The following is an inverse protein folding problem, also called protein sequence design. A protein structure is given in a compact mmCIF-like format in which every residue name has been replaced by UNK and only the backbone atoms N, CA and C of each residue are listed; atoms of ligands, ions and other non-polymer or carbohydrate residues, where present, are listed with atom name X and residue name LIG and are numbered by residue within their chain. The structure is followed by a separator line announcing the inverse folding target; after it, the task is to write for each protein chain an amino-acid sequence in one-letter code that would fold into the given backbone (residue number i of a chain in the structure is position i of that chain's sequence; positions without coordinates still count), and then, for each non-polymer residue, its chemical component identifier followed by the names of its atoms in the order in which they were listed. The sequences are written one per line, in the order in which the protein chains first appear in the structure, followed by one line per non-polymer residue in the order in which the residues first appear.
data_IF_563173631170
#
_entry.id   IF_563173631170
#
_cell.length_a   1.000
_cell.length_b   1.000
_cell.length_c   1.000
_cell.angle_alpha   90.00
_cell.angle_beta   90.00
_cell.angle_gamma   90.00
#
_symmetry.space_group_name_H-M   'P 1'
#
loop_
_entity.id
_entity.type
_entity.pdbx_description
1 polymer ?
#
# COMPACT_ATOMS: atom_id res chain seq x y z
N UNK A 1 15.14 -3.12 68.00
CA UNK A 1 14.94 -2.15 67.23
C UNK A 1 13.50 -2.28 66.51
N UNK A 2 11.88 -1.25 66.56
CA UNK A 2 10.71 -1.67 66.42
C UNK A 2 10.52 -1.27 65.28
N UNK A 3 9.94 -2.67 64.79
CA UNK A 3 8.82 -2.66 63.34
C UNK A 3 7.88 -1.17 63.68
N UNK A 4 7.80 -0.82 62.29
CA UNK A 4 6.67 0.49 61.42
C UNK A 4 5.63 -0.31 60.77
N UNK A 5 5.00 -0.66 61.05
CA UNK A 5 3.66 -0.93 60.23
C UNK A 5 2.70 0.21 60.21
N UNK A 6 3.23 0.84 58.55
CA UNK A 6 2.06 2.06 57.96
C UNK A 6 0.73 1.37 57.65
N UNK A 7 -0.24 2.01 58.40
CA UNK A 7 -1.63 1.85 58.30
C UNK A 7 -1.96 2.39 57.19
N UNK A 8 -2.48 2.55 56.06
CA UNK A 8 -3.05 3.01 54.69
C UNK A 8 -4.51 3.19 55.10
N UNK A 9 -5.41 3.89 55.88
CA UNK A 9 -6.32 3.92 55.54
C UNK A 9 -7.53 4.21 54.10
N UNK A 10 -8.19 3.46 53.63
CA UNK A 10 -9.05 3.26 52.43
C UNK A 10 -10.25 3.89 52.84
N UNK A 11 -10.74 4.86 52.27
CA UNK A 11 -11.91 5.60 52.02
C UNK A 11 -12.65 4.86 50.94
N UNK A 12 -13.73 4.24 50.92
CA UNK A 12 -14.53 3.40 49.84
C UNK A 12 -15.57 5.03 49.35
N UNK A 13 -15.20 4.98 48.52
CA UNK A 13 -15.83 5.61 47.35
C UNK A 13 -16.88 4.66 46.79
N UNK A 14 -18.34 5.00 46.96
CA UNK A 14 -19.71 4.45 46.73
C UNK A 14 -19.92 5.02 45.09
N UNK A 15 -19.75 4.53 44.27
CA UNK A 15 -20.14 4.24 42.47
C UNK A 15 -21.98 4.52 42.60
N UNK A 16 -22.19 5.37 42.39
CA UNK A 16 -23.80 5.80 41.71
C UNK A 16 -23.82 5.86 39.98
N UNK A 17 -24.91 4.99 40.81
CA UNK A 17 -26.04 4.16 39.33
C UNK A 17 -26.02 5.38 38.34
N UNK A 18 -26.11 5.29 36.99
CA UNK A 18 -26.62 6.52 36.48
C UNK A 18 -28.13 6.33 35.94
N UNK A 19 -29.42 7.07 35.92
CA UNK A 19 -30.64 6.69 35.47
C UNK A 19 -30.49 7.28 34.72
N UNK A 20 -31.15 6.35 33.61
CA UNK A 20 -31.41 6.57 32.06
C UNK A 20 -33.12 7.44 31.74
N UNK A 21 -32.87 8.80 31.85
CA UNK A 21 -34.06 9.24 31.15
C UNK A 21 -34.32 9.13 29.94
N UNK A 22 -35.95 8.60 29.59
CA UNK A 22 -35.94 8.59 28.25
C UNK A 22 -36.22 10.09 27.15
N UNK A 23 -35.99 10.36 26.25
CA UNK A 23 -35.53 11.48 25.10
C UNK A 23 -36.59 11.09 24.16
N UNK A 24 -38.05 11.72 24.47
CA UNK A 24 -38.99 12.09 23.69
C UNK A 24 -38.49 12.95 22.35
N UNK A 25 -37.95 12.06 21.28
CA UNK A 25 -37.92 13.19 20.00
C UNK A 25 -39.32 13.41 18.92
N UNK A 26 -39.63 14.77 18.76
CA UNK A 26 -40.48 15.03 18.15
C UNK A 26 -39.78 14.59 17.05
N UNK A 27 -40.96 14.56 15.46
CA UNK A 27 -40.59 14.44 14.41
C UNK A 27 -41.03 15.67 13.77
N UNK A 28 -40.25 16.25 13.14
CA UNK A 28 -40.19 17.41 12.36
C UNK A 28 -41.33 16.99 10.96
N UNK A 29 -41.90 17.83 10.34
CA UNK A 29 -42.71 17.26 9.10
C UNK A 29 -42.12 17.26 7.84
N UNK A 30 -41.96 16.90 6.72
CA UNK A 30 -40.98 16.81 5.79
C UNK A 30 -41.78 18.26 4.50
N UNK A 31 -40.62 18.86 4.21
CA UNK A 31 -41.27 20.10 3.31
C UNK A 31 -41.37 19.40 1.84
N UNK A 32 -41.79 19.78 0.86
CA UNK A 32 -42.76 18.94 -0.60
C UNK A 32 -41.20 19.21 -1.11
N UNK A 33 -41.39 18.10 -2.17
CA UNK A 33 -40.21 17.62 -3.20
C UNK A 33 -39.76 19.03 -4.11
N UNK A 34 -38.84 18.97 -4.51
CA UNK A 34 -38.02 19.65 -5.71
C UNK A 34 -38.01 18.66 -6.78
N UNK A 35 -37.74 18.85 -8.02
CA UNK A 35 -37.41 18.26 -9.05
C UNK A 35 -36.28 18.23 -9.79
N UNK A 36 -35.54 17.15 -10.37
CA UNK A 36 -34.48 16.93 -11.18
C UNK A 36 -33.46 17.70 -10.64
N UNK A 37 -32.34 16.71 -10.63
CA UNK A 37 -31.16 16.31 -10.41
C UNK A 37 -30.64 15.19 -11.08
N UNK A 38 -29.65 15.19 -12.43
CA UNK A 38 -29.30 14.18 -13.37
C UNK A 38 -28.36 12.78 -12.69
N UNK A 39 -28.73 11.76 -13.07
CA UNK A 39 -28.44 10.32 -12.43
C UNK A 39 -27.20 10.39 -12.65
N UNK A 40 -25.75 9.84 -11.84
CA UNK A 40 -24.51 9.55 -12.18
C UNK A 40 -24.37 8.71 -13.74
N UNK A 41 -23.65 9.65 -14.43
CA UNK A 41 -22.94 8.83 -15.74
C UNK A 41 -22.79 7.27 -15.73
N UNK A 42 -23.39 6.67 -15.92
CA UNK A 42 -23.01 5.24 -16.48
C UNK A 42 -21.51 5.42 -17.14
N UNK A 43 -20.55 5.12 -16.53
CA UNK A 43 -18.97 5.31 -17.09
C UNK A 43 -18.64 3.77 -17.35
N UNK A 44 -19.55 2.97 -18.07
CA UNK A 44 -19.02 1.84 -19.30
C UNK A 44 -19.86 1.98 -20.41
N UNK A 45 -19.42 3.11 -21.36
CA UNK A 45 -20.12 2.85 -23.17
C UNK A 45 -19.89 1.66 -23.54
N UNK A 46 -20.82 0.74 -23.51
CA UNK A 46 -21.21 -0.09 -24.77
C UNK A 46 -21.40 -0.03 -25.98
N UNK A 47 -20.74 0.98 -26.74
CA UNK A 47 -21.16 1.74 -28.11
C UNK A 47 -20.37 0.80 -28.71
N UNK A 48 -20.84 -0.29 -29.90
CA UNK A 48 -20.22 -1.56 -30.67
C UNK A 48 -19.38 -0.82 -31.62
N UNK A 49 -17.90 0.39 -31.43
CA UNK A 49 -17.03 0.26 -32.29
C UNK A 49 -16.24 -0.95 -32.55
N UNK A 50 -16.21 -1.04 -34.10
CA UNK A 50 -15.47 -1.97 -35.07
C UNK A 50 -13.91 -1.70 -34.66
N UNK A 51 -13.23 -2.84 -34.67
CA UNK A 51 -11.96 -3.37 -34.24
C UNK A 51 -11.54 -2.38 -34.77
N UNK A 52 -10.57 -1.71 -34.08
CA UNK A 52 -9.27 -0.89 -34.15
C UNK A 52 -8.16 -2.09 -34.59
N UNK A 53 -7.71 -2.79 -35.41
CA UNK A 53 -6.59 -3.31 -35.34
C UNK A 53 -5.42 -2.64 -34.70
N UNK A 54 -5.34 -2.57 -33.41
CA UNK A 54 -3.81 -2.02 -32.83
C UNK A 54 -2.89 -3.41 -33.02
N UNK A 55 -1.88 -2.95 -33.12
CA UNK A 55 -0.71 -4.21 -33.21
C UNK A 55 -0.30 -4.49 -31.97
N UNK A 56 -0.93 -5.59 -31.30
CA UNK A 56 -0.65 -5.23 -29.41
C UNK A 56 0.83 -6.34 -29.58
N UNK A 57 1.36 -5.05 -29.40
CA UNK A 57 2.75 -5.77 -28.48
C UNK A 57 2.49 -6.87 -27.46
N UNK A 58 3.11 -8.01 -27.21
CA UNK A 58 2.36 -8.07 -25.77
C UNK A 58 3.13 -7.48 -24.81
N UNK A 59 2.45 -7.14 -23.84
CA UNK A 59 2.94 -5.89 -22.89
C UNK A 59 3.76 -6.37 -22.32
N UNK A 60 4.02 -8.22 -22.16
CA UNK A 60 5.41 -8.33 -21.40
C UNK A 60 6.69 -8.73 -21.87
N UNK A 61 6.93 -9.02 -23.39
CA UNK A 61 8.32 -9.24 -24.43
C UNK A 61 9.31 -8.22 -24.29
N UNK A 62 9.65 -7.80 -22.90
CA UNK A 62 10.70 -6.68 -22.48
C UNK A 62 11.00 -7.11 -21.23
N UNK A 63 10.01 -7.29 -20.35
CA UNK A 63 10.66 -7.62 -18.81
C UNK A 63 11.03 -9.00 -18.44
N UNK A 64 12.05 -9.31 -18.07
CA UNK A 64 13.15 -10.64 -17.69
C UNK A 64 11.97 -11.21 -16.89
N UNK A 65 11.75 -12.66 -16.66
CA UNK A 65 11.54 -13.32 -15.74
C UNK A 65 11.73 -13.12 -14.31
N UNK A 66 13.17 -13.26 -14.41
CA UNK A 66 13.38 -12.54 -12.79
C UNK A 66 13.89 -10.88 -12.92
N UNK A 67 13.06 -10.23 -12.16
CA UNK A 67 13.00 -9.02 -12.17
C UNK A 67 14.21 -8.24 -11.08
N UNK A 68 14.44 -9.09 -10.71
CA UNK A 68 15.55 -8.81 -9.43
C UNK A 68 16.06 -9.58 -8.19
N UNK A 69 17.56 -9.72 -8.11
CA UNK A 69 17.44 -10.46 -6.72
C UNK A 69 17.99 -9.81 -5.54
N UNK A 70 17.56 -9.82 -4.77
CA UNK A 70 17.56 -9.06 -3.16
C UNK A 70 17.71 -10.07 -1.93
N UNK A 71 19.00 -10.18 -1.67
CA UNK A 71 19.82 -10.59 -0.24
C UNK A 71 19.15 -11.91 -0.60
N UNK A 72 19.50 -12.46 -1.59
CA UNK A 72 20.14 -14.15 -2.45
C UNK A 72 18.26 -14.63 -1.98
N UNK A 73 17.52 -13.44 -2.29
CA UNK A 73 16.07 -14.09 -2.59
C UNK A 73 15.21 -13.15 -3.93
N UNK A 74 14.99 -14.19 -5.04
CA UNK A 74 14.69 -13.64 -6.50
C UNK A 74 13.22 -12.68 -6.28
N UNK A 75 12.80 -11.89 -7.05
CA UNK A 75 12.03 -11.38 -7.30
C UNK A 75 11.25 -11.87 -8.48
N UNK A 76 10.00 -12.26 -9.14
CA UNK A 76 9.64 -12.35 -9.92
C UNK A 76 8.13 -12.19 -10.50
N UNK A 77 7.78 -12.57 -12.11
CA UNK A 77 6.46 -12.04 -12.12
C UNK A 77 5.26 -12.94 -11.44
N UNK A 78 4.18 -12.12 -10.68
CA UNK A 78 3.12 -13.32 -10.22
C UNK A 78 1.85 -13.07 -11.37
N UNK A 79 1.27 -14.23 -10.86
CA UNK A 79 0.25 -14.45 -12.22
C UNK A 79 -1.19 -14.71 -11.57
N UNK A 80 -0.63 -14.83 -9.92
CA UNK A 80 -1.78 -15.45 -8.77
C UNK A 80 -2.00 -14.46 -7.45
N UNK A 81 -1.89 -13.23 -7.68
CA UNK A 81 -2.13 -12.77 -5.74
C UNK A 81 -3.04 -13.49 -5.16
N UNK A 82 -2.97 -14.91 -5.41
CA UNK A 82 -4.00 -15.92 -4.34
C UNK A 82 -5.51 -15.60 -4.11
N UNK A 83 -6.24 -16.61 -3.66
CA UNK A 83 -7.39 -16.40 -3.53
C UNK A 83 -8.00 -15.99 -2.28
N UNK A 84 -8.44 -15.24 -1.60
CA UNK A 84 -8.55 -14.44 -0.78
C UNK A 84 -8.62 -13.06 -0.60
N UNK A 85 -8.15 -12.01 0.24
CA UNK A 85 -7.93 -10.63 0.56
C UNK A 85 -6.60 -9.75 -0.45
N UNK A 86 -5.79 -10.79 -0.88
CA UNK A 86 -4.62 -10.43 -1.89
C UNK A 86 -4.89 -10.19 -3.01
N UNK A 87 -5.63 -10.97 -3.70
CA UNK A 87 -6.50 -10.76 -4.68
C UNK A 87 -7.84 -9.65 -4.99
N UNK A 88 -8.46 -9.55 -4.32
CA UNK A 88 -9.08 -8.64 -3.55
C UNK A 88 -8.38 -7.30 -3.25
N UNK A 89 -7.59 -6.87 -2.54
CA UNK A 89 -6.93 -5.68 -2.44
C UNK A 89 -5.87 -5.39 -3.84
N UNK A 90 -5.47 -6.29 -4.71
CA UNK A 90 -5.11 -5.99 -6.11
C UNK A 90 -6.44 -5.36 -7.36
N UNK A 91 -7.37 -5.89 -7.04
CA UNK A 91 -8.25 -5.64 -8.08
C UNK A 91 -9.17 -4.44 -7.85
N UNK A 92 -9.12 -4.31 -5.76
CA UNK A 92 -9.76 -2.95 -5.67
C UNK A 92 -8.59 -2.09 -5.93
N UNK A 93 -7.24 -2.39 -5.91
CA UNK A 93 -6.55 -1.01 -6.34
C UNK A 93 -6.67 -0.35 -7.36
N UNK A 94 -6.74 -1.60 -8.37
CA UNK A 94 -6.81 -1.06 -9.87
C UNK A 94 -8.13 -0.53 -10.37
N UNK A 95 -9.33 -0.63 -9.80
CA UNK A 95 -10.34 -0.48 -10.04
C UNK A 95 -10.20 1.00 -9.30
N UNK A 96 -10.26 1.15 -8.62
CA UNK A 96 -9.58 2.91 -7.57
C UNK A 96 -9.08 3.28 -8.21
N UNK A 97 -7.65 3.21 -8.98
CA UNK A 97 -6.48 3.79 -9.23
C UNK A 97 -6.77 5.06 -10.86
N UNK A 98 -8.41 4.93 -11.48
CA UNK A 98 -8.40 6.08 -12.26
C UNK A 98 -9.11 7.29 -11.72
N UNK A 99 -10.09 6.44 -10.69
CA UNK A 99 -10.91 7.47 -10.08
C UNK A 99 -9.97 8.44 -8.82
N UNK A 100 -8.66 7.98 -8.32
CA UNK A 100 -8.06 8.44 -7.38
C UNK A 100 -7.38 9.79 -8.21
N UNK A 101 -6.57 9.06 -9.21
CA UNK A 101 -5.76 9.64 -10.30
C UNK A 101 -4.29 8.92 -10.11
N UNK A 102 -4.36 8.05 -10.12
CA UNK A 102 -2.92 7.28 -9.88
C UNK A 102 -2.38 7.48 -11.09
N UNK A 103 -1.00 7.83 -11.18
CA UNK A 103 -0.22 8.33 -12.51
C UNK A 103 0.03 7.15 -13.03
N UNK A 104 0.02 6.81 -14.49
CA UNK A 104 0.53 5.73 -15.83
C UNK A 104 1.87 6.10 -16.31
N UNK A 105 2.10 4.25 -16.37
CA UNK A 105 3.85 4.45 -17.26
C UNK A 105 3.39 5.23 -18.78
N UNK A 106 4.80 4.76 -19.52
CA UNK A 106 4.78 5.16 -20.71
C UNK A 106 3.98 3.72 -21.68
N UNK A 107 3.80 3.07 -21.22
CA UNK A 107 2.54 1.95 -21.75
C UNK A 107 1.17 1.98 -20.83
N UNK A 108 0.99 3.13 -20.45
CA UNK A 108 -0.71 3.82 -19.76
C UNK A 108 -1.80 2.38 -19.21
N UNK A 109 0.07 1.87 -18.37
CA UNK A 109 -0.23 0.96 -16.65
C UNK A 109 -0.51 1.79 -15.79
N UNK A 110 -1.42 2.17 -14.90
CA UNK A 110 -1.80 2.58 -13.89
C UNK A 110 -0.42 2.22 -12.71
N UNK A 111 0.09 3.05 -12.12
CA UNK A 111 1.36 2.99 -10.91
C UNK A 111 1.09 2.92 -9.90
N UNK A 112 0.52 0.76 -9.66
CA UNK A 112 0.04 0.65 -9.00
C UNK A 112 0.46 -1.00 -8.61
N UNK A 113 0.60 -1.69 -7.86
CA UNK A 113 0.11 -2.91 -7.82
C UNK A 113 0.39 -3.74 -6.48
N UNK A 114 0.27 -5.10 -6.20
CA UNK A 114 0.77 -5.71 -5.36
C UNK A 114 1.93 -6.74 -5.07
N UNK A 115 2.76 -7.22 -4.26
CA UNK A 115 3.95 -7.20 -4.27
C UNK A 115 3.64 -8.30 -2.73
N UNK A 116 3.58 -9.68 -3.50
CA UNK A 116 3.65 -10.44 -2.45
C UNK A 116 4.74 -11.08 -2.01
N UNK A 117 5.42 -10.83 -0.57
CA UNK A 117 6.65 -11.09 0.28
C UNK A 117 6.76 -12.83 0.69
N UNK A 118 7.33 -13.08 0.46
CA UNK A 118 7.27 -14.80 1.41
C UNK A 118 7.46 -15.16 2.49
N UNK A 119 6.91 -16.17 2.82
CA UNK A 119 6.67 -16.35 4.03
C UNK A 119 8.25 -16.86 4.20
N UNK A 120 8.60 -16.13 5.93
CA UNK A 120 9.91 -16.60 6.80
C UNK A 120 9.31 -17.43 8.03
N UNK A 121 10.41 -18.06 8.74
CA UNK A 121 10.40 -18.37 9.72
C UNK A 121 9.51 -17.77 10.95
N UNK A 122 9.43 -16.78 10.71
CA UNK A 122 9.31 -15.93 11.84
C UNK A 122 7.95 -15.14 11.46
N UNK A 123 6.64 -15.91 10.73
CA UNK A 123 5.64 -15.47 10.15
C UNK A 123 4.67 -16.44 11.29
N UNK A 124 4.78 -17.16 12.02
CA UNK A 124 3.88 -17.99 12.61
C UNK A 124 4.59 -18.01 13.88
N UNK A 125 5.77 -16.82 14.58
CA UNK A 125 6.22 -16.59 15.99
C UNK A 125 5.29 -16.01 16.61
N UNK A 126 5.24 -15.39 17.99
CA UNK A 126 4.68 -14.55 18.71
C UNK A 126 4.91 -13.69 18.61
N UNK A 127 4.03 -12.07 18.81
CA UNK A 127 4.14 -10.94 18.14
C UNK A 127 5.42 -10.73 19.34
N UNK A 128 5.71 -11.52 20.67
CA UNK A 128 6.61 -10.92 21.75
C UNK A 128 8.30 -11.33 21.16
N UNK A 129 8.32 -12.02 19.87
CA UNK A 129 9.37 -12.71 19.48
C UNK A 129 10.71 -11.73 19.30
N UNK A 130 11.91 -11.98 19.86
CA UNK A 130 12.78 -11.06 19.08
C UNK A 130 13.23 -11.07 17.70
N UNK A 131 12.83 -10.51 17.02
CA UNK A 131 13.44 -10.64 15.50
C UNK A 131 14.18 -9.62 15.17
N UNK A 132 15.85 -9.68 14.75
CA UNK A 132 16.41 -9.32 14.00
C UNK A 132 15.98 -8.34 12.66
N UNK A 133 15.43 -6.94 12.98
CA UNK A 133 14.64 -6.59 11.87
C UNK A 133 15.73 -5.71 10.48
N UNK A 134 16.69 -6.08 10.97
CA UNK A 134 17.22 -5.40 9.79
C UNK A 134 18.16 -6.72 8.95
N UNK A 135 18.04 -7.73 9.36
CA UNK A 135 18.21 -9.51 8.83
C UNK A 135 16.97 -9.81 8.10
N UNK A 136 15.56 -9.40 8.95
CA UNK A 136 14.67 -10.19 8.27
C UNK A 136 14.26 -8.91 6.95
N UNK A 137 14.21 -7.84 6.59
CA UNK A 137 13.69 -7.28 5.89
C UNK A 137 14.78 -6.68 5.36
N UNK A 138 16.07 -7.37 5.08
CA UNK A 138 17.03 -7.10 4.06
C UNK A 138 16.48 -7.43 2.44
N UNK A 139 16.33 -8.37 1.63
CA UNK A 139 15.28 -8.37 1.07
C UNK A 139 14.42 -7.23 0.27
N UNK A 140 13.23 -7.15 1.21
CA UNK A 140 12.14 -6.98 1.53
C UNK A 140 12.36 -4.95 0.67
N UNK A 141 13.71 -4.57 1.63
CA UNK A 141 13.80 -3.67 1.85
C UNK A 141 14.78 -3.05 0.21
N UNK A 142 15.17 -3.92 -0.21
CA UNK A 142 15.82 -3.72 -1.77
C UNK A 142 14.82 -3.90 -2.54
N UNK A 143 13.89 -4.63 -2.31
CA UNK A 143 12.43 -4.56 -3.77
C UNK A 143 11.57 -3.51 -3.46
N UNK A 144 11.20 -3.01 -2.35
CA UNK A 144 10.34 -1.74 -2.24
C UNK A 144 11.17 -0.92 -2.48
N UNK A 145 12.58 -0.36 -2.33
CA UNK A 145 13.30 0.55 -2.59
C UNK A 145 13.52 0.81 -4.09
N UNK A 146 13.75 -1.05 -4.82
CA UNK A 146 13.59 -0.59 -6.47
C UNK A 146 12.31 0.02 -6.92
N UNK A 147 11.06 -1.22 -6.80
CA UNK A 147 9.75 -0.16 -6.69
C UNK A 147 9.43 1.07 -6.42
N UNK A 148 10.44 1.90 -5.27
CA UNK A 148 9.86 3.13 -5.46
C UNK A 148 10.48 3.72 -6.61
N UNK A 149 11.96 3.28 -6.44
CA UNK A 149 12.77 4.21 -7.65
C UNK A 149 12.13 4.09 -8.94
N UNK A 150 11.85 3.06 -9.28
CA UNK A 150 11.34 2.76 -10.87
C UNK A 150 10.20 3.42 -10.79
N UNK A 151 8.92 3.81 -10.01
CA UNK A 151 7.71 4.60 -9.96
C UNK A 151 8.00 5.97 -9.89
N UNK A 152 9.02 6.20 -9.33
CA UNK A 152 9.55 7.92 -9.09
C UNK A 152 10.11 8.37 -10.34
N UNK A 153 11.11 7.12 -11.36
CA UNK A 153 11.29 7.65 -12.50
C UNK A 153 9.83 7.94 -13.62
N UNK A 154 9.13 6.54 -13.75
CA UNK A 154 7.38 6.74 -13.99
C UNK A 154 6.87 8.04 -13.79
N UNK A 155 6.55 8.27 -12.36
CA UNK A 155 5.79 9.69 -12.12
C UNK A 155 6.32 10.92 -12.65
N UNK A 156 7.86 11.21 -12.19
CA UNK A 156 8.26 12.69 -12.54
C UNK A 156 8.18 12.79 -13.82
N UNK A 157 7.65 12.48 -14.89
CA UNK A 157 7.39 13.02 -16.42
C UNK A 157 6.36 12.97 -15.73
N UNK A 158 5.68 14.12 -15.72
CA UNK A 158 4.33 15.18 -15.71
C UNK A 158 3.78 15.78 -14.48
N UNK A 159 4.90 15.09 -12.79
CA UNK A 159 4.66 15.43 -11.64
C UNK A 159 4.65 16.79 -11.45
N UNK A 160 3.85 17.20 -10.40
CA UNK A 160 3.96 18.03 -9.57
C UNK A 160 4.44 17.82 -8.00
N UNK A 161 5.64 18.32 -7.84
CA UNK A 161 6.39 17.67 -6.30
C UNK A 161 5.43 18.29 -5.40
N UNK A 162 4.85 17.26 -4.35
CA UNK A 162 6.06 16.38 -3.79
C UNK A 162 5.26 15.16 -4.60
N UNK A 163 5.89 13.68 -5.09
CA UNK A 163 5.69 12.89 -5.33
C UNK A 163 5.14 11.98 -4.14
N UNK A 164 4.18 11.25 -4.59
CA UNK A 164 2.91 10.94 -3.09
C UNK A 164 3.11 9.49 -3.71
N UNK A 165 3.43 8.36 -2.72
CA UNK A 165 3.42 6.89 -2.68
C UNK A 165 3.00 6.66 -1.95
N UNK A 166 1.53 5.57 -1.87
CA UNK A 166 0.58 4.91 -0.51
C UNK A 166 1.70 3.59 -0.71
N UNK A 167 1.68 3.10 0.40
CA UNK A 167 2.40 1.72 0.66
C UNK A 167 1.57 1.17 1.93
N UNK A 168 0.77 0.31 1.53
CA UNK A 168 -0.21 -0.85 2.58
C UNK A 168 0.51 -1.40 2.41
N UNK A 169 0.02 -2.45 4.29
CA UNK A 169 0.48 -3.93 4.38
C UNK A 169 -0.52 -4.46 5.54
N UNK A 170 -0.70 -5.97 4.95
CA UNK A 170 -1.92 -6.70 6.07
C UNK A 170 -1.35 -7.19 7.42
N UNK A 171 -2.10 -7.14 8.35
CA UNK A 171 -2.33 -7.56 10.32
C UNK A 171 -1.79 -8.94 9.94
N UNK A 172 -2.20 -9.32 10.89
CA UNK A 172 -2.04 -11.14 10.96
C UNK A 172 -3.25 -11.54 10.57
N UNK A 173 -2.93 -13.05 10.02
CA UNK A 173 -4.27 -13.62 9.60
C UNK A 173 -4.29 -15.31 9.87
N UNK A 174 -5.35 -15.76 9.98
CA UNK A 174 -5.30 -17.58 9.50
C UNK A 174 -3.61 -17.47 11.08
N UNK A 175 -2.76 -18.64 10.52
CA UNK A 175 -1.89 -18.75 11.00
C UNK A 175 -0.22 -18.02 11.53
N UNK A 176 -0.66 -16.88 10.61
CA UNK A 176 0.40 -15.17 10.25
C UNK A 176 0.45 -14.88 11.56
N UNK A 177 0.86 -14.97 12.28
CA UNK A 177 0.45 -14.38 14.24
C UNK A 177 1.57 -12.84 13.84
N UNK A 178 2.38 -13.11 12.87
CA UNK A 178 3.72 -11.56 12.67
C UNK A 178 3.82 -11.46 11.21
N UNK A 179 2.92 -11.19 10.31
CA UNK A 179 2.74 -10.28 9.06
C UNK A 179 3.83 -10.27 8.65
N UNK A 180 4.81 -10.28 7.84
CA UNK A 180 6.14 -9.26 7.56
C UNK A 180 5.75 -7.87 6.21
N UNK A 181 4.62 -8.47 5.71
CA UNK A 181 4.25 -6.96 4.87
C UNK A 181 3.67 -5.92 6.36
N UNK A 182 2.94 -6.37 7.03
CA UNK A 182 2.76 -5.01 7.94
C UNK A 182 3.73 -4.82 8.97
N UNK A 183 4.62 -6.11 9.38
CA UNK A 183 5.77 -5.81 10.16
C UNK A 183 6.83 -4.45 9.31
N UNK A 184 7.29 -4.74 7.91
CA UNK A 184 7.54 -3.84 7.04
C UNK A 184 7.09 -2.15 7.03
N UNK A 185 5.83 -2.27 7.05
CA UNK A 185 5.26 -0.87 6.59
C UNK A 185 5.04 -0.41 8.31
N UNK A 186 5.14 -1.03 9.17
CA UNK A 186 4.61 -0.07 10.82
C UNK A 186 6.34 0.46 10.98
N UNK A 187 7.12 0.20 10.69
CA UNK A 187 8.81 0.35 11.02
C UNK A 187 9.41 1.63 10.31
N UNK A 188 9.42 2.73 10.57
CA UNK A 188 10.31 4.01 9.92
C UNK A 188 11.29 3.39 9.56
N UNK A 189 12.55 2.49 10.00
CA UNK A 189 13.50 2.52 9.52
C UNK A 189 13.41 1.39 8.67
N UNK A 190 12.30 0.51 8.16
CA UNK A 190 12.46 -0.17 6.41
C UNK A 190 12.05 0.83 5.36
N UNK A 191 11.45 2.22 5.89
CA UNK A 191 11.20 2.45 4.71
C UNK A 191 12.48 3.51 4.69
N UNK A 192 13.09 3.81 5.69
CA UNK A 192 14.30 5.14 5.53
C UNK A 192 15.26 3.86 4.85
N UNK A 193 15.72 2.22 4.79
CA UNK A 193 16.36 1.95 4.90
C UNK A 193 15.94 1.30 3.04
N UNK A 194 14.81 1.43 2.52
CA UNK A 194 14.33 1.53 1.40
C UNK A 194 14.69 2.07 0.60
N UNK A 195 14.62 3.47 0.95
CA UNK A 195 14.47 5.07 0.24
C UNK A 195 16.28 5.14 0.29
N UNK A 196 16.81 4.90 1.35
CA UNK A 196 18.58 4.56 1.00
C UNK A 196 19.08 3.76 -0.07
N UNK A 197 17.85 2.27 -0.11
CA UNK A 197 18.40 1.29 -1.37
C UNK A 197 18.09 1.64 -2.88
N UNK A 198 16.48 2.75 -3.12
CA UNK A 198 16.09 3.86 -4.05
C UNK A 198 17.23 4.25 -4.40
N UNK A 199 17.84 5.60 -3.73
CA UNK A 199 18.47 6.53 -4.18
C UNK A 199 20.23 6.66 -3.76
N UNK A 200 20.31 5.63 -2.57
CA UNK A 200 21.77 5.98 -2.17
C UNK A 200 22.10 7.30 -2.09
N UNK A 201 23.32 8.02 -2.57
CA UNK A 201 24.00 9.02 -2.34
C UNK A 201 22.92 10.30 -2.77
N UNK A 202 21.99 10.40 -3.30
CA UNK A 202 21.05 11.10 -3.89
C UNK A 202 19.93 11.47 -3.19
N UNK A 203 19.83 10.36 -1.88
CA UNK A 203 19.08 11.06 -0.87
C UNK A 203 19.86 11.80 0.16
N UNK A 204 18.72 12.83 0.08
CA UNK A 204 19.14 14.23 0.92
C UNK A 204 19.15 13.84 2.51
N UNK A 205 19.64 13.52 3.45
CA UNK A 205 19.60 13.32 4.59
C UNK A 205 19.97 11.72 4.25
N UNK A 206 19.58 11.41 5.99
CA UNK A 206 19.65 9.94 6.45
C UNK A 206 18.43 9.08 6.78
N UNK A 207 17.42 10.12 7.12
CA UNK A 207 15.93 9.46 7.13
C UNK A 207 14.81 10.82 6.62
N UNK A 208 13.87 9.98 6.53
CA UNK A 208 12.41 10.88 6.06
C UNK A 208 12.37 11.75 7.27
N UNK A 209 11.75 13.03 6.87
CA UNK A 209 11.10 13.82 7.88
C UNK A 209 9.49 13.49 8.48
N UNK A 210 9.26 13.24 9.31
CA UNK A 210 7.95 12.93 10.03
C UNK A 210 7.13 13.51 9.75
N UNK A 211 5.69 13.37 8.74
CA UNK A 211 5.10 15.02 8.77
C UNK A 211 3.70 14.50 9.63
N UNK A 212 3.37 13.41 9.77
CA UNK A 212 2.72 13.12 10.58
C UNK A 212 2.91 11.24 11.09
N UNK A 213 2.84 11.16 12.14
CA UNK A 213 2.86 10.30 12.75
C UNK A 213 1.38 9.25 13.15
N UNK A 214 0.37 9.95 13.37
CA UNK A 214 -0.64 9.19 12.95
C UNK A 214 -1.54 9.96 12.31
N UNK A 215 -2.26 9.57 11.27
CA UNK A 215 -3.57 10.80 10.90
C UNK A 215 -4.43 10.67 11.71
N UNK A 216 -4.76 11.95 12.22
CA UNK A 216 -6.01 12.23 13.41
C UNK A 216 -7.22 12.26 12.13
N UNK A 217 -8.04 10.48 12.73
CA UNK A 217 -8.84 10.42 11.72
C UNK A 217 -8.85 8.87 11.09
N UNK A 218 -7.37 8.79 10.63
CA UNK A 218 -7.01 7.52 10.49
C UNK A 218 -7.08 5.95 11.08
N UNK A 219 -8.18 4.85 11.00
CA UNK A 219 -7.85 3.73 11.81
C UNK A 219 -6.72 2.94 11.34
N UNK A 220 -5.94 3.33 12.91
CA UNK A 220 -4.74 2.31 13.13
C UNK A 220 -3.27 2.64 12.54
N UNK A 221 -2.39 3.08 12.66
CA UNK A 221 -0.94 2.61 12.26
C UNK A 221 -0.52 3.30 10.94
N UNK A 222 -0.95 4.46 10.71
CA UNK A 222 -0.28 5.29 9.51
C UNK A 222 0.37 5.86 9.40
N UNK A 223 1.37 5.80 8.98
CA UNK A 223 2.76 6.87 9.18
C UNK A 223 2.96 7.68 7.51
N UNK A 224 3.62 8.89 7.56
CA UNK A 224 3.95 9.72 6.52
C UNK A 224 4.93 10.48 6.42
N UNK A 225 6.05 9.87 5.44
CA UNK A 225 7.57 10.27 5.87
C UNK A 225 7.59 11.32 4.51
N UNK A 226 8.49 11.97 4.60
CA UNK A 226 8.72 13.13 3.24
C UNK A 226 10.23 12.99 3.94
N UNK A 227 10.68 12.63 1.91
CA UNK A 227 12.28 12.60 1.97
C UNK A 227 12.36 13.40 0.83
N UNK A 228 13.61 14.07 0.64
CA UNK A 228 14.37 15.05 -0.23
C UNK A 228 15.29 14.06 -1.03
N UNK A 229 14.98 14.16 -2.61
CA UNK A 229 15.93 13.76 -3.39
C UNK A 229 16.78 14.56 -4.61
N UNK A 230 18.34 14.27 -4.26
CA UNK A 230 19.11 15.01 -5.55
C UNK A 230 18.56 14.29 -7.34
N UNK A 231 17.51 14.88 -7.97
CA UNK A 231 17.51 14.28 -9.28
C UNK A 231 18.38 15.52 -10.18
N UNK A 232 19.55 14.99 -10.82
CA UNK A 232 20.38 15.38 -11.13
C UNK A 232 20.19 16.91 -11.22
N UNK A 233 20.64 17.33 -9.93
CA UNK A 233 21.30 19.00 -9.71
C UNK A 233 20.08 18.92 -9.07
N UNK A 234 18.13 18.56 -9.48
CA UNK A 234 17.03 19.15 -8.73
C UNK A 234 16.97 18.27 -7.64
N UNK A 235 16.66 19.37 -6.42
CA UNK A 235 15.56 18.91 -5.22
C UNK A 235 14.39 18.32 -5.27
N UNK A 236 13.97 17.13 -5.45
CA UNK A 236 12.42 16.61 -5.87
C UNK A 236 12.22 16.28 -4.27
N UNK A 237 10.90 16.11 -3.91
CA UNK A 237 10.20 16.17 -2.97
C UNK A 237 9.51 14.88 -2.96
N UNK A 238 9.86 13.00 -2.09
CA UNK A 238 8.50 12.22 -2.23
C UNK A 238 8.48 12.08 -1.00
N UNK A 239 6.67 11.91 -1.10
CA UNK A 239 6.34 11.50 0.40
C UNK A 239 5.80 10.27 0.53
N UNK A 240 6.07 9.34 1.13
CA UNK A 240 5.75 8.15 1.41
C UNK A 240 4.72 7.92 2.80
N UNK A 241 3.79 7.86 1.89
CA UNK A 241 2.64 7.18 2.96
C UNK A 241 2.78 5.92 3.44
N UNK A 242 2.57 5.52 5.02
CA UNK A 242 2.52 3.99 5.30
C UNK A 242 1.53 3.39 5.86
N UNK A 243 0.45 2.51 5.38
CA UNK A 243 -0.75 2.37 6.39
C UNK A 243 -0.65 0.66 6.71
N UNK A 244 -1.21 0.45 8.22
CA UNK A 244 -1.09 -0.94 8.30
C UNK A 244 -2.55 -1.19 8.22
N UNK A 245 -3.21 -2.17 7.40
CA UNK A 245 -4.48 -2.43 7.21
C UNK A 245 -4.74 -4.24 8.72
N UNK A 246 -6.15 -3.80 8.59
CA UNK A 246 -6.40 -4.98 8.82
C UNK A 246 -6.90 -6.20 8.07
N UNK A 247 -6.42 -7.53 8.11
CA UNK A 247 -6.81 -8.51 7.03
C UNK A 247 -8.60 -9.06 7.59
N UNK A 248 -9.44 -7.64 6.92
CA UNK A 248 -10.96 -7.98 7.16
C UNK A 248 -11.69 -7.46 6.14
N UNK A 249 -12.64 -7.82 5.63
CA UNK A 249 -13.46 -7.66 4.65
C UNK A 249 -13.67 -6.10 4.68
N UNK A 250 -14.00 -4.60 5.72
CA UNK A 250 -13.70 -3.60 6.12
C UNK A 250 -12.51 -2.98 5.44
N UNK A 251 -11.32 -3.80 5.28
CA UNK A 251 -10.17 -3.10 4.80
C UNK A 251 -10.24 -3.11 3.45
N UNK A 252 -11.78 -3.32 2.73
CA UNK A 252 -11.49 -3.36 1.37
C UNK A 252 -12.90 -2.06 0.91
N UNK A 253 -13.81 -1.99 2.25
CA UNK A 253 -14.86 -1.09 1.90
C UNK A 253 -14.89 0.41 1.61
N UNK A 254 -15.71 0.56 0.36
CA UNK A 254 -15.65 2.12 -0.09
C UNK A 254 -15.90 3.12 1.00
N UNK A 255 -16.46 2.93 2.08
CA UNK A 255 -16.96 4.13 3.10
C UNK A 255 -16.21 4.21 4.09
N UNK A 256 -15.34 3.22 4.23
CA UNK A 256 -14.48 3.55 5.52
C UNK A 256 -13.04 3.73 5.47
N UNK A 257 -12.64 5.06 6.41
CA UNK A 257 -11.46 5.83 6.30
C UNK A 257 -10.27 4.58 6.48
N UNK A 258 -10.00 3.62 7.45
CA UNK A 258 -9.15 2.55 7.18
C UNK A 258 -9.24 1.20 7.17
N UNK A 259 -10.00 1.57 5.40
CA UNK A 259 -9.40 0.08 3.99
C UNK A 259 -9.05 1.24 3.15
N UNK A 260 -8.12 0.56 2.45
CA UNK A 260 -7.77 0.47 1.06
C UNK A 260 -7.73 2.00 0.50
N UNK A 261 -9.57 1.97 -0.03
CA UNK A 261 -9.95 2.76 -0.85
C UNK A 261 -10.05 4.08 0.29
N UNK A 262 -9.91 4.10 1.61
CA UNK A 262 -9.72 5.35 2.51
C UNK A 262 -8.57 5.73 2.25
N UNK A 263 -7.83 4.75 2.54
CA UNK A 263 -6.36 5.45 2.46
C UNK A 263 -5.93 5.93 1.17
N UNK A 264 -6.53 5.39 -0.09
CA UNK A 264 -6.17 5.89 -1.78
C UNK A 264 -7.10 7.70 -1.74
N UNK A 265 -8.34 7.88 -1.50
CA UNK A 265 -8.69 8.66 -1.38
C UNK A 265 -8.16 9.90 -0.40
N UNK A 266 -8.09 9.26 0.63
CA UNK A 266 -7.34 10.47 1.60
C UNK A 266 -5.57 10.93 0.52
N UNK A 267 -5.25 9.97 0.66
CA UNK A 267 -3.77 10.48 -0.05
C UNK A 267 -3.41 10.65 -1.56
N UNK A 268 -4.38 10.28 -2.42
CA UNK A 268 -4.65 10.51 -3.86
C UNK A 268 -3.12 10.10 -4.64
N UNK A 269 -2.20 9.15 -4.35
CA UNK A 269 -1.17 9.06 -4.73
C UNK A 269 -1.02 9.25 -5.90
N UNK A 270 0.33 9.36 -6.27
CA UNK A 270 0.55 9.21 -7.41
C UNK A 270 1.12 7.83 -8.10
N UNK A 271 1.61 6.94 -7.04
CA UNK A 271 1.68 5.77 -7.49
C UNK A 271 1.00 4.83 -5.72
N UNK A 272 0.79 3.17 -5.90
CA UNK A 272 0.49 2.64 -4.80
C UNK A 272 0.78 1.17 -4.62
N UNK A 273 1.63 1.03 -3.75
CA UNK A 273 1.93 -0.17 -3.93
C UNK A 273 0.96 -1.34 -2.15
N UNK A 274 0.11 -2.62 -2.71
CA UNK A 274 -0.48 -3.30 -1.75
C UNK A 274 0.97 -4.47 -1.16
N UNK A 275 1.10 -4.76 0.01
CA UNK A 275 1.93 -6.06 0.59
C UNK A 275 1.19 -6.68 0.97
N UNK A 276 1.48 -8.19 0.30
CA UNK A 276 1.08 -8.90 1.24
C UNK A 276 2.02 -10.38 1.60
N UNK A 277 1.93 -11.50 2.16
CA UNK A 277 2.57 -12.26 2.30
C UNK A 277 2.10 -13.59 2.02
N UNK A 278 2.71 -14.46 1.01
CA UNK A 278 2.66 -15.95 1.05
C UNK A 278 3.48 -16.87 0.97
N UNK A 279 3.05 -18.02 0.77
CA UNK A 279 3.94 -19.10 1.13
C UNK A 279 4.78 -19.74 0.53
N UNK A 280 4.99 -18.67 -0.37
CA UNK A 280 6.40 -19.14 -1.82
C UNK A 280 7.95 -18.57 -1.11
N UNK A 281 8.74 -18.74 -1.40
CA UNK A 281 10.81 -18.49 -1.05
C UNK A 281 10.79 -17.11 -1.89
N UNK A 282 10.25 -16.98 -2.77
CA UNK A 282 10.45 -15.89 -4.09
C UNK A 282 9.42 -15.05 -3.40
N UNK A 283 9.74 -13.67 -4.00
CA UNK A 283 9.09 -12.28 -4.14
C UNK A 283 8.14 -12.48 -5.41
N UNK A 284 6.94 -12.01 -5.41
CA UNK A 284 6.03 -12.10 -6.59
C UNK A 284 5.26 -10.88 -6.89
N UNK A 285 5.82 -10.27 -8.31
CA UNK A 285 5.19 -8.99 -8.38
C UNK A 285 3.75 -9.64 -9.41
N UNK A 286 3.06 -9.38 -8.68
CA UNK A 286 1.27 -9.75 -9.35
C UNK A 286 1.13 -8.43 -10.32
N UNK A 287 0.62 -9.24 -11.90
CA UNK A 287 0.47 -8.43 -12.43
C UNK A 287 -1.16 -8.70 -12.87
N UNK A 288 -1.91 -9.79 -12.70
CA UNK A 288 -3.06 -9.94 -13.00
C UNK A 288 -4.47 -9.91 -11.58
N UNK A 289 -5.46 -9.14 -11.73
CA UNK A 289 -6.45 -8.78 -10.56
C UNK A 289 -8.02 -8.98 -11.50
N UNK A 290 -8.75 -9.86 -10.91
CA UNK A 290 -9.94 -10.35 -11.04
C UNK A 290 -10.93 -10.13 -9.49
N UNK A 291 -13.06 -9.98 -9.91
CA UNK A 291 -13.02 -10.06 -8.85
C UNK A 291 -13.53 -11.48 -8.05
N UNK A 292 -12.98 -12.51 -8.04
CA UNK A 292 -13.07 -13.91 -8.06
C UNK A 292 -13.10 -13.75 -6.44
N UNK A 293 -13.77 -14.54 -5.27
CA UNK A 293 -14.35 -14.21 -4.50
C UNK A 293 -14.87 -12.80 -3.78
N UNK A 294 -14.73 -11.93 -4.26
CA UNK A 294 -15.26 -10.27 -3.80
C UNK A 294 -16.69 -10.40 -4.19
N UNK A 295 -17.01 -10.07 -3.45
CA UNK A 295 -18.72 -9.42 -3.16
C UNK A 295 -18.95 -8.12 -2.91
N UNK A 296 -19.27 -6.86 -3.54
CA UNK A 296 -19.38 -5.54 -3.25
C UNK A 296 -21.04 -5.26 -3.35
N UNK A 297 -21.49 -4.88 -2.22
CA UNK A 297 -23.13 -4.78 -2.10
C UNK A 297 -23.60 -3.32 -2.90
N UNK A 298 -24.82 -3.03 -2.39
CA UNK A 298 -25.25 -1.82 -3.06
C UNK A 298 -24.57 -0.33 -2.34
N UNK A 299 -24.26 -0.97 -1.06
CA UNK A 299 -23.49 0.09 -0.28
C UNK A 299 -22.11 0.07 -0.09
N UNK A 300 -21.39 -0.32 -1.19
CA UNK A 300 -19.94 -0.40 -1.66
C UNK A 300 -18.88 -1.04 -0.42
N UNK A 301 -19.82 -1.99 0.53
CA UNK A 301 -19.36 -3.11 1.58
C UNK A 301 -18.62 -3.84 0.85
N UNK A 302 -17.76 -4.37 0.81
CA UNK A 302 -17.03 -5.62 0.69
C UNK A 302 -17.44 -7.30 1.34
N UNK A 303 -17.29 -8.24 0.55
CA UNK A 303 -17.58 -9.84 1.92
C UNK A 303 -16.47 -10.48 0.87
N UNK A 304 -16.16 -11.19 1.38
CA UNK A 304 -15.55 -12.73 0.79
C UNK A 304 -16.58 -12.97 0.37
N UNK A 305 -16.31 -14.30 -0.49
CA UNK A 305 -17.25 -15.32 -0.95
C UNK A 305 -16.78 -16.53 -1.70
N UNK A 306 -15.89 -17.76 -1.15
CA UNK A 306 -15.39 -18.62 -1.22
C UNK A 306 -16.17 -19.12 -2.93
N UNK A 307 -17.29 -19.05 -3.07
CA UNK A 307 -17.68 -19.61 -4.26
C UNK A 307 -17.98 -18.19 -5.23
N UNK A 308 -17.83 -17.26 -5.44
CA UNK A 308 -17.92 -16.13 -6.29
C UNK A 308 -16.99 -16.29 -7.28
N UNK A 309 -17.16 -17.03 -8.53
CA UNK A 309 -16.91 -17.12 -9.69
C UNK A 309 -16.06 -15.23 -9.95
N UNK A 310 -14.92 -15.41 -10.81
CA UNK A 310 -14.49 -14.13 -11.22
C UNK A 310 -15.71 -13.84 -12.64
N UNK A 311 -16.21 -12.37 -12.55
CA UNK A 311 -16.84 -11.92 -13.60
C UNK A 311 -16.56 -10.36 -14.05
N UNK A 312 -15.37 -10.44 -13.44
CA UNK A 312 -14.35 -8.90 -14.28
C UNK A 312 -13.09 -9.25 -13.61
N UNK A 313 -12.38 -9.03 -14.84
CA UNK A 313 -10.41 -9.14 -14.65
C UNK A 313 -10.29 -7.65 -15.50
N UNK A 314 -9.25 -7.18 -14.85
CA UNK A 314 -8.38 -6.20 -15.53
C UNK A 314 -7.63 -6.81 -16.17
N UNK A 315 -6.84 -6.00 -16.90
CA UNK A 315 -5.91 -5.87 -18.27
C UNK A 315 -4.55 -6.32 -17.45
N UNK A 316 -4.06 -7.02 -17.79
CA UNK A 316 -2.43 -7.16 -16.99
C UNK A 316 -1.51 -6.14 -17.22
N UNK A 317 -1.32 -5.94 -15.64
CA UNK A 317 -0.63 -4.52 -15.30
C UNK A 317 0.39 -5.06 -14.56
N UNK A 318 2.01 -4.38 -15.68
CA UNK A 318 2.99 -4.94 -15.43
C UNK A 318 3.89 -3.73 -14.60
N UNK A 319 3.32 -2.72 -14.25
CA UNK A 319 3.66 -1.22 -13.69
C UNK A 319 5.07 -2.09 -12.37
N UNK A 320 4.22 -2.39 -11.88
CA UNK A 320 5.18 -2.94 -10.48
C UNK A 320 6.59 -3.74 -10.63
N UNK A 321 6.10 -4.87 -11.88
CA UNK A 321 7.41 -5.46 -12.23
C UNK A 321 8.39 -4.69 -13.50
N UNK A 322 7.95 -3.83 -14.00
CA UNK A 322 8.68 -3.08 -14.65
C UNK A 322 9.49 -1.68 -13.76
N UNK A 323 9.01 -1.45 -12.44
CA UNK A 323 9.30 0.07 -11.70
C UNK A 323 10.12 -0.78 -10.57
N UNK A 324 10.06 -2.19 -10.02
CA UNK A 324 11.28 -3.21 -9.68
C UNK A 324 12.53 -3.30 -10.07
N UNK A 325 12.00 -3.60 -11.47
CA UNK A 325 13.36 -4.31 -12.80
C UNK A 325 14.23 -3.04 -13.25
N UNK A 326 13.42 -2.22 -13.21
CA UNK A 326 14.32 -0.54 -13.86
C UNK A 326 15.07 -0.12 -12.32
N UNK A 327 14.10 -0.07 -11.58
CA UNK A 327 14.57 0.62 -10.23
C UNK A 327 15.95 -0.12 -9.91
N UNK A 328 15.45 -2.12 -10.09
CA UNK A 328 17.10 -2.11 -9.56
C UNK A 328 18.53 -2.52 -10.37
N UNK A 329 18.14 -2.05 -11.48
CA UNK A 329 19.29 -1.61 -12.68
C UNK A 329 19.69 -0.47 -12.04
N UNK A 330 19.47 0.91 -11.87
CA UNK A 330 20.22 1.89 -11.65
C UNK A 330 21.13 1.73 -10.56
N UNK A 331 21.25 1.06 -9.51
CA UNK A 331 21.59 0.98 -8.43
C UNK A 331 21.58 2.41 -7.52
N UNK A 332 22.39 2.72 -6.45
CA UNK A 332 22.76 4.10 -5.77
C UNK A 332 23.36 4.79 -6.81
N UNK A 333 22.92 6.27 -7.24
CA UNK A 333 23.52 6.99 -8.63
C UNK A 333 24.79 7.63 -8.07
N UNK A 334 25.82 6.72 -8.79
CA UNK A 334 27.12 7.08 -8.42
C UNK A 334 27.18 8.63 -8.79
N UNK A 335 27.85 9.64 -7.59
CA UNK A 335 27.79 10.74 -7.71
C UNK A 335 29.14 10.52 -8.48
N UNK A 336 29.65 11.22 -9.92
CA UNK A 336 30.64 11.34 -10.15
C UNK A 336 31.34 12.56 -9.45
N UNK A 337 32.76 11.86 -9.13
CA UNK A 337 33.29 12.65 -8.22
C UNK A 337 34.22 13.89 -9.10
N UNK A 338 33.14 15.39 -8.62
CA UNK A 338 33.99 16.33 -9.36
C UNK A 338 35.08 16.54 -9.33
N UNK A 339 35.83 15.91 -8.42
CA UNK A 339 37.19 16.54 -7.96
C UNK A 339 38.67 15.61 -8.39
N UNK A 340 37.70 14.44 -8.81
CA UNK A 340 38.74 13.11 -9.59
C UNK A 340 38.33 13.03 -10.62
N UNK A 341 37.32 13.98 -11.57
CA UNK A 341 36.84 13.57 -13.17
C UNK A 341 36.62 11.82 -13.20
N UNK A 342 37.07 11.44 -12.50
CA UNK A 342 36.88 9.49 -12.64
C UNK A 342 35.22 9.33 -12.19
N UNK A 343 34.21 8.48 -13.42
CA UNK A 343 33.36 8.17 -12.85
C UNK A 343 33.56 6.73 -11.85
N UNK A 344 33.75 7.01 -10.87
CA UNK A 344 33.87 5.61 -9.94
C UNK A 344 32.56 5.19 -9.83
#
# INVERSE_FOLDING_TARGET
MPNVTNRVSGTLSTVATPTTTPSTTTVPLLPPSLPGRDAPVDLFDRSGGAPVERSVATPHAEIPTTLLTAAGTSVEHGTDPGNFYCEHAFFTLQRFATEVGIKKNAQGEPLCGFLHVPWDADCGAPPTAIIDPAKRYAAHRKVVGAAIQGWFQAAKAGAHDPIKILITGYGPFQSITNNPAAGFVSHRENLDAAMKAAFGTALIGKKGKLLQDRVGGSPADTMALRYRVNDEGRVREIVIVAERLKVADVALDNGDPGSLVGALKAVKPDAALALGVHGGATFLAEHHADDGGLVIDAQGKARHDDNKQPTMAFLDNYALARAIHTGGQRGPARVADARTGNIV
#
